data_IF_745923033859
#
_entry.id   IF_745923033859
#
_cell.length_a   1.000
_cell.length_b   1.000
_cell.length_c   1.000
_cell.angle_alpha   90.00
_cell.angle_beta   90.00
_cell.angle_gamma   90.00
#
_symmetry.space_group_name_H-M   'P 1'
#
loop_
_entity.id
_entity.type
_entity.pdbx_description
1 polymer ?
#
# COMPACT_ATOMS: atom_id res chain seq x y z
N UNK A 1 -12.14 8.14 3.40
CA UNK A 1 -10.30 8.35 2.89
C UNK A 1 -10.12 8.13 4.31
N UNK A 2 -8.93 7.12 4.09
CA UNK A 2 -8.21 6.24 5.10
C UNK A 2 -6.75 6.58 4.73
N UNK A 3 -5.94 6.77 5.57
CA UNK A 3 -4.46 7.48 5.74
C UNK A 3 -3.51 5.95 6.28
N UNK A 4 -2.71 5.58 5.22
CA UNK A 4 -1.66 4.18 5.19
C UNK A 4 -0.41 5.08 6.00
N UNK A 5 -0.04 4.69 7.12
CA UNK A 5 0.98 5.22 8.22
C UNK A 5 2.18 3.88 8.24
N UNK A 6 3.45 4.52 8.91
CA UNK A 6 4.40 3.12 9.22
C UNK A 6 4.37 3.01 10.59
N UNK A 7 5.21 2.22 10.93
CA UNK A 7 5.43 1.85 12.75
C UNK A 7 5.90 3.57 13.19
N UNK A 8 6.50 4.06 12.54
CA UNK A 8 7.11 5.02 12.77
C UNK A 8 6.00 6.99 12.61
N UNK A 9 4.89 6.16 12.25
CA UNK A 9 3.60 7.37 12.32
C UNK A 9 3.66 8.12 11.24
N UNK A 10 4.34 7.90 9.94
CA UNK A 10 4.99 8.38 8.62
C UNK A 10 4.00 8.33 7.84
N UNK A 11 3.48 9.27 7.29
CA UNK A 11 2.15 8.93 5.74
C UNK A 11 2.71 8.42 4.80
N UNK A 12 2.73 7.42 4.58
CA UNK A 12 2.90 6.34 3.90
C UNK A 12 2.10 6.49 2.26
N UNK A 13 0.68 6.17 2.47
CA UNK A 13 0.02 6.36 1.36
C UNK A 13 -1.50 6.65 1.89
N UNK A 14 -2.67 7.15 1.11
CA UNK A 14 -3.61 7.56 0.93
C UNK A 14 -4.61 6.34 0.22
N UNK A 15 -5.51 5.96 0.44
CA UNK A 15 -6.43 5.18 0.10
C UNK A 15 -8.06 5.52 0.32
N UNK A 16 -8.97 4.99 -0.74
CA UNK A 16 -10.31 4.92 -0.40
C UNK A 16 -10.24 3.90 0.54
N UNK A 17 -12.12 4.09 1.19
CA UNK A 17 -12.70 3.03 2.26
C UNK A 17 -12.41 1.29 1.21
N UNK A 18 -12.88 1.61 0.17
CA UNK A 18 -13.22 0.20 -0.79
C UNK A 18 -11.59 -0.10 -1.52
N UNK A 19 -10.52 0.18 -0.64
CA UNK A 19 -8.62 -0.46 -0.42
C UNK A 19 -8.27 0.63 -2.05
N UNK A 20 -8.85 0.92 -2.91
CA UNK A 20 -8.30 2.04 -3.89
C UNK A 20 -7.18 2.62 -3.70
N UNK A 21 -6.09 2.85 -4.01
CA UNK A 21 -5.23 3.80 -3.62
C UNK A 21 -5.60 4.77 -4.39
N UNK A 22 -5.34 6.21 -3.58
CA UNK A 22 -5.47 7.26 -4.39
C UNK A 22 -4.34 8.27 -4.43
N UNK A 23 -3.35 7.56 -3.69
CA UNK A 23 -1.91 8.26 -3.72
C UNK A 23 -0.92 7.39 -2.96
N UNK A 24 0.50 7.85 -3.38
CA UNK A 24 1.81 7.02 -2.57
C UNK A 24 1.99 5.36 -3.06
N UNK A 25 1.53 5.24 -4.53
CA UNK A 25 2.49 3.60 -4.95
C UNK A 25 3.59 3.81 -4.83
N UNK A 26 4.48 4.43 -5.01
CA UNK A 26 5.84 4.48 -4.89
C UNK A 26 6.35 4.03 -3.47
N UNK A 27 5.95 5.44 -2.50
CA UNK A 27 5.86 4.94 -1.51
C UNK A 27 5.42 4.03 -0.58
N UNK A 28 4.33 3.51 -0.47
CA UNK A 28 3.75 2.46 -0.54
C UNK A 28 4.58 0.87 -0.72
N UNK A 29 4.99 0.59 -2.40
CA UNK A 29 5.61 -0.08 -2.52
C UNK A 29 7.27 -0.09 -1.94
N UNK A 30 7.57 1.19 -2.11
CA UNK A 30 9.20 0.91 -1.38
C UNK A 30 9.05 0.46 0.53
N UNK A 31 7.85 0.56 1.09
CA UNK A 31 7.80 0.09 2.11
C UNK A 31 7.61 -1.19 1.79
N UNK A 32 6.35 -1.74 1.36
CA UNK A 32 6.77 -2.75 1.35
C UNK A 32 7.67 -3.84 0.82
N UNK A 33 8.72 -3.60 0.26
CA UNK A 33 9.72 -4.17 -0.20
C UNK A 33 11.07 -3.89 1.00
N UNK A 34 10.90 -2.77 1.61
CA UNK A 34 11.68 -2.68 2.77
C UNK A 34 11.07 -3.59 4.32
N UNK A 35 10.18 -4.38 3.97
CA UNK A 35 9.39 -5.54 4.41
C UNK A 35 8.50 -4.36 6.16
N UNK A 36 8.37 -3.32 5.80
CA UNK A 36 7.89 -2.28 6.99
C UNK A 36 6.45 -2.37 7.20
N UNK A 37 5.91 -2.63 8.66
CA UNK A 37 4.79 -2.56 8.94
C UNK A 37 4.11 -1.32 8.61
N UNK A 38 2.92 -1.38 8.30
CA UNK A 38 1.64 -0.66 7.51
C UNK A 38 0.52 -0.62 8.13
N UNK A 39 0.07 0.26 8.94
CA UNK A 39 -1.18 0.50 9.69
C UNK A 39 -2.31 1.71 9.07
N UNK A 40 -3.25 1.32 9.33
CA UNK A 40 -4.59 1.97 8.73
C UNK A 40 -4.56 3.27 9.75
N UNK A 41 -4.26 4.74 9.94
CA UNK A 41 -4.42 5.69 10.86
C UNK A 41 -5.68 5.54 11.45
N UNK A 42 -6.74 5.58 10.46
CA UNK A 42 -8.23 5.56 11.43
C UNK A 42 -8.43 4.47 12.12
N UNK A 43 -7.71 2.91 11.94
CA UNK A 43 -8.63 1.56 13.01
C UNK A 43 -7.34 1.47 13.63
N UNK A 44 -6.14 1.71 13.28
CA UNK A 44 -4.76 0.82 13.73
C UNK A 44 -4.00 -0.49 13.10
N UNK A 45 -5.19 -0.94 13.05
CA UNK A 45 -5.19 -2.15 12.10
C UNK A 45 -4.11 -2.26 10.64
N UNK A 46 -3.71 -3.90 10.60
CA UNK A 46 -2.17 -3.54 9.58
C UNK A 46 -2.81 -3.43 8.18
N UNK A 47 -2.17 -2.99 7.48
CA UNK A 47 -2.46 -2.90 6.31
C UNK A 47 -2.16 -4.21 5.40
N UNK A 48 -2.78 -4.79 4.71
CA UNK A 48 -2.92 -5.99 3.73
C UNK A 48 -2.46 -5.75 2.56
N UNK A 49 -1.02 -5.72 2.22
CA UNK A 49 -0.53 -4.93 1.37
C UNK A 49 -1.20 -5.83 0.05
N UNK A 50 -1.04 -7.38 0.43
CA UNK A 50 -1.55 -8.18 -0.72
C UNK A 50 -2.55 -7.24 -1.35
N UNK A 51 -3.56 -7.03 -0.86
CA UNK A 51 -4.71 -6.29 -1.55
C UNK A 51 -4.02 -4.64 -2.73
N UNK A 52 -3.36 -4.69 -2.43
CA UNK A 52 -2.73 -3.40 -3.08
C UNK A 52 -1.55 -3.81 -4.44
N UNK A 53 -0.91 -4.97 -3.73
CA UNK A 53 0.37 -5.37 -4.74
C UNK A 53 -0.49 -6.61 -5.46
N UNK A 54 -1.73 -7.30 -5.39
CA UNK A 54 -2.46 -8.47 -6.19
C UNK A 54 -2.42 -8.79 -7.62
N UNK A 55 -1.72 -7.55 -8.82
CA UNK A 55 -1.61 -7.27 -9.79
C UNK A 55 0.00 -7.31 -10.23
N UNK A 56 0.33 -7.67 -9.63
CA UNK A 56 2.04 -8.23 -9.82
C UNK A 56 2.24 -9.85 -10.40
N UNK A 57 1.13 -10.21 -10.30
CA UNK A 57 0.75 -11.19 -10.76
C UNK A 57 -0.07 -11.64 -12.05
N UNK A 58 0.74 -11.44 -13.27
CA UNK A 58 0.33 -11.64 -14.51
C UNK A 58 -0.38 -10.13 -15.58
N UNK A 59 0.81 -9.76 -15.48
CA UNK A 59 1.05 -9.14 -16.67
C UNK A 59 2.58 -8.80 -17.21
N UNK A 60 3.38 -10.18 -17.73
CA UNK A 60 4.28 -10.48 -18.62
C UNK A 60 3.78 -10.03 -19.54
N UNK A 61 3.27 -9.22 -20.57
CA UNK A 61 3.27 -8.76 -21.68
C UNK A 61 4.17 -7.56 -22.30
N UNK A 62 5.67 -8.14 -21.75
CA UNK A 62 6.47 -7.63 -22.79
C UNK A 62 6.29 -8.95 -24.01
N UNK A 63 5.54 -8.12 -24.75
CA UNK A 63 5.97 -8.76 -26.31
C UNK A 63 6.10 -7.76 -27.37
N UNK A 64 7.21 -7.40 -27.18
CA UNK A 64 8.28 -7.22 -28.62
C UNK A 64 8.71 -7.81 -29.24
#
# INVERSE_FOLDING_TARGET
MKVIIDEAGEIIAKATDDHTLIGGHHRLSQAASLGKRLFWRDTGEPVKLDNFFKHYGISLRHTA
#
